data_IF_626536022455
#
_entry.id   IF_626536022455
#
_cell.length_a   1.000
_cell.length_b   1.000
_cell.length_c   1.000
_cell.angle_alpha   90.00
_cell.angle_beta   90.00
_cell.angle_gamma   90.00
#
_symmetry.space_group_name_H-M   'P 1'
#
loop_
_entity.id
_entity.type
_entity.pdbx_description
1 polymer ?
#
# COMPACT_ATOMS: atom_id res chain seq x y z
N UNK A 1 -23.72 5.12 -1.45
CA UNK A 1 -22.29 5.99 -0.67
C UNK A 1 -21.10 5.62 -2.26
N UNK A 2 -20.76 6.49 -2.02
CA UNK A 2 -19.87 7.04 -3.34
C UNK A 2 -18.17 5.36 -2.62
N UNK A 3 -17.67 4.45 -3.42
CA UNK A 3 -16.36 4.36 -2.75
C UNK A 3 -15.54 5.22 -2.94
N UNK A 4 -15.26 6.11 -3.08
CA UNK A 4 -14.44 7.25 -3.03
C UNK A 4 -14.61 8.21 -1.89
N UNK A 5 -15.15 8.45 -1.32
CA UNK A 5 -16.20 9.21 -0.01
C UNK A 5 -15.85 8.36 0.83
N UNK A 6 -15.84 7.35 0.98
CA UNK A 6 -15.51 6.39 2.47
C UNK A 6 -14.32 6.37 2.50
N UNK A 7 -12.98 6.46 1.65
CA UNK A 7 -11.72 6.54 1.78
C UNK A 7 -11.18 7.46 2.89
N UNK A 8 -11.63 8.81 1.76
CA UNK A 8 -11.58 9.64 2.27
C UNK A 8 -11.38 10.03 3.82
N UNK A 9 -12.34 9.42 4.53
CA UNK A 9 -13.06 9.13 5.44
C UNK A 9 -12.20 8.54 6.48
N UNK A 10 -12.10 7.95 5.95
CA UNK A 10 -10.77 6.24 6.81
C UNK A 10 -9.70 6.98 7.31
N UNK A 11 -9.01 7.64 6.06
CA UNK A 11 -7.89 8.68 6.20
C UNK A 11 -8.26 9.38 7.03
N UNK A 12 -8.81 10.27 6.61
CA UNK A 12 -8.83 11.20 7.93
C UNK A 12 -8.69 10.67 9.49
N UNK A 13 -9.50 10.24 9.09
CA UNK A 13 -9.76 9.36 10.88
C UNK A 13 -8.43 9.01 11.40
N UNK A 14 -7.28 8.85 10.78
CA UNK A 14 -5.73 7.88 10.93
C UNK A 14 -5.03 8.90 10.73
N UNK A 15 -5.20 9.62 9.86
CA UNK A 15 -3.99 10.65 10.16
C UNK A 15 -4.10 11.63 11.33
N UNK A 16 -2.56 11.70 11.63
CA UNK A 16 -2.48 13.00 12.84
C UNK A 16 -2.57 14.34 12.54
N UNK A 17 -3.13 15.33 13.31
CA UNK A 17 -3.33 16.62 12.78
C UNK A 17 -2.33 17.32 12.23
N UNK A 18 -0.83 17.37 12.05
CA UNK A 18 -0.03 18.14 11.12
C UNK A 18 0.56 16.55 10.28
N UNK A 19 -0.45 15.65 10.04
CA UNK A 19 0.03 14.60 8.86
C UNK A 19 -0.60 15.08 7.47
N UNK A 20 0.48 15.20 6.41
CA UNK A 20 -0.10 15.51 4.91
C UNK A 20 0.38 14.45 4.52
N UNK A 21 -0.91 14.14 3.49
CA UNK A 21 -0.62 13.40 2.19
C UNK A 21 0.35 13.61 1.26
N UNK A 22 1.62 13.07 0.95
CA UNK A 22 2.67 13.90 -0.34
C UNK A 22 2.30 12.81 -1.42
N UNK A 23 1.73 11.74 -1.64
CA UNK A 23 1.34 10.90 -2.69
C UNK A 23 0.38 10.20 -2.32
N UNK A 24 -0.12 9.28 -3.59
CA UNK A 24 -0.95 8.39 -3.29
C UNK A 24 -0.94 7.33 -4.78
N UNK A 25 -0.85 5.83 -4.48
CA UNK A 25 -1.00 4.89 -5.75
C UNK A 25 -1.50 3.92 -5.22
N UNK A 26 -2.67 2.77 -6.38
CA UNK A 26 -2.75 1.95 -6.11
C UNK A 26 -1.95 0.52 -6.66
N UNK A 27 -2.04 -0.29 -5.52
CA UNK A 27 -1.09 -0.95 -5.94
C UNK A 27 -2.07 -2.42 -5.96
N UNK A 28 -1.54 -3.62 -6.81
CA UNK A 28 -1.89 -5.04 -6.73
C UNK A 28 -0.78 -6.19 -5.40
N UNK A 29 -1.53 -5.83 -4.11
CA UNK A 29 -0.39 -6.87 -2.88
C UNK A 29 -1.07 -8.60 -3.74
N UNK A 30 0.06 -9.37 -4.06
CA UNK A 30 0.06 -10.49 -4.26
C UNK A 30 0.48 -11.67 -2.73
N UNK A 31 -0.49 -12.20 -1.94
CA UNK A 31 0.25 -12.50 -0.46
C UNK A 31 -0.20 -14.19 -1.09
N UNK A 32 1.47 -14.81 -0.85
CA UNK A 32 1.66 -16.59 -0.73
C UNK A 32 0.90 -16.65 0.67
N UNK A 33 0.10 -17.26 0.88
CA UNK A 33 -0.48 -17.94 2.05
C UNK A 33 0.01 -19.78 1.84
N UNK A 34 0.50 -20.44 2.07
CA UNK A 34 0.12 -21.70 2.04
C UNK A 34 -0.99 -22.41 1.12
N UNK A 35 -1.63 -22.48 0.18
CA UNK A 35 -2.95 -23.28 0.07
C UNK A 35 -3.43 -22.05 -1.05
N UNK A 36 -3.36 -20.66 -1.23
CA UNK A 36 -4.16 -20.30 -1.38
C UNK A 36 -3.42 -18.17 -2.25
N UNK A 37 -3.89 -18.11 -3.38
CA UNK A 37 -3.09 -16.69 -4.03
C UNK A 37 -4.47 -15.63 -3.92
N UNK A 38 -3.92 -15.11 -2.88
CA UNK A 38 -4.80 -13.90 -2.40
C UNK A 38 -4.26 -12.27 -2.99
N UNK A 39 -4.58 -11.91 -4.22
CA UNK A 39 -4.37 -11.12 -4.78
C UNK A 39 -5.58 -9.59 -4.09
N UNK A 40 -4.94 -8.88 -3.68
CA UNK A 40 -5.93 -7.47 -3.20
C UNK A 40 -5.30 -6.42 -3.69
N UNK A 41 -6.18 -5.42 -3.66
CA UNK A 41 -6.58 -4.22 -4.05
C UNK A 41 -5.90 -3.19 -2.88
N UNK A 42 -4.84 -2.83 -3.01
CA UNK A 42 -3.99 -1.84 -1.78
C UNK A 42 -4.07 -0.72 -2.22
N UNK A 43 -4.76 0.47 -1.82
CA UNK A 43 -4.30 1.91 -2.13
C UNK A 43 -2.89 2.25 -0.79
N UNK A 44 -2.13 3.07 -1.13
CA UNK A 44 -0.76 3.24 -0.51
C UNK A 44 -0.84 4.58 -0.59
N UNK A 45 -0.93 5.44 0.31
CA UNK A 45 -0.84 6.69 0.83
C UNK A 45 1.07 6.98 1.63
N UNK A 46 1.48 7.85 0.72
CA UNK A 46 2.97 8.39 1.60
C UNK A 46 2.12 9.72 2.09
N UNK A 47 2.79 9.52 3.56
CA UNK A 47 2.65 10.61 4.14
C UNK A 47 3.80 11.40 4.72
N UNK A 48 3.92 12.63 5.14
CA UNK A 48 5.23 13.58 5.36
C UNK A 48 5.53 12.63 6.61
N UNK A 49 5.26 11.36 7.40
CA UNK A 49 5.58 11.05 8.85
C UNK A 49 5.89 9.25 8.52
N UNK A 50 5.08 8.68 7.67
CA UNK A 50 4.84 7.25 7.07
C UNK A 50 4.63 6.93 5.77
N UNK A 51 4.02 5.93 5.65
CA UNK A 51 3.52 5.39 4.91
C UNK A 51 2.14 4.32 5.17
N UNK A 52 0.76 4.23 4.63
CA UNK A 52 -0.22 3.94 5.06
C UNK A 52 -0.94 2.91 3.78
N UNK A 53 -0.76 1.44 4.18
CA UNK A 53 -1.28 0.47 3.52
C UNK A 53 -2.62 0.17 3.31
N UNK A 54 -3.71 0.69 2.74
CA UNK A 54 -5.22 0.18 2.85
C UNK A 54 -5.61 -1.02 2.30
N UNK A 55 -6.20 -1.89 3.04
CA UNK A 55 -6.21 -3.34 1.55
C UNK A 55 -7.77 -3.46 1.38
N UNK A 56 -8.52 -3.15 0.50
CA UNK A 56 -9.68 -2.71 0.11
C UNK A 56 -10.54 -4.28 0.01
N UNK A 57 -10.32 -5.27 0.33
CA UNK A 57 -10.82 -6.59 -0.16
C UNK A 57 -11.34 -7.41 1.46
N UNK A 58 -10.22 -7.09 2.11
CA UNK A 58 -10.13 -8.09 3.70
C UNK A 58 -10.44 -7.05 4.75
N UNK A 59 -11.77 -6.73 5.68
CA UNK A 59 -11.60 -5.92 6.54
C UNK A 59 -10.88 -4.63 6.64
N UNK A 60 -11.06 -3.82 5.20
CA UNK A 60 -10.15 -2.27 5.78
C UNK A 60 -8.83 -2.27 6.50
N UNK A 61 -8.35 -3.30 6.36
CA UNK A 61 -7.14 -2.91 7.32
C UNK A 61 -5.98 -2.06 7.18
N UNK A 62 -5.48 -1.65 8.09
CA UNK A 62 -4.80 -0.07 7.44
C UNK A 62 -3.86 -0.42 8.57
N UNK A 63 -2.43 -0.99 7.68
CA UNK A 63 -0.79 -1.11 7.98
C UNK A 63 -0.33 0.33 7.89
N UNK A 64 0.54 0.50 9.04
CA UNK A 64 1.44 1.53 8.96
C UNK A 64 2.76 1.19 9.26
N UNK A 65 3.52 1.85 8.24
CA UNK A 65 4.67 1.83 8.00
C UNK A 65 5.64 3.08 8.33
N UNK A 66 6.11 3.13 9.68
CA UNK A 66 7.27 4.56 9.96
C UNK A 66 8.14 4.59 8.95
N UNK A 67 8.54 5.80 8.50
CA UNK A 67 9.55 5.76 7.55
C UNK A 67 10.94 5.36 8.11
N UNK A 68 11.25 5.29 9.52
CA UNK A 68 12.51 4.87 9.87
C UNK A 68 12.41 3.36 10.48
N UNK A 69 11.27 2.69 9.98
CA UNK A 69 11.13 1.33 9.74
C UNK A 69 11.67 0.79 8.52
N UNK A 70 11.90 1.57 7.54
CA UNK A 70 12.34 0.91 6.17
C UNK A 70 13.57 1.71 6.10
N UNK A 71 14.39 0.26 5.87
CA UNK A 71 15.67 -0.49 6.04
C UNK A 71 16.00 -0.10 4.48
N UNK A 72 15.40 -0.32 3.15
CA UNK A 72 15.75 -0.15 1.92
C UNK A 72 14.58 -0.34 1.09
N UNK A 73 14.76 0.23 -0.21
CA UNK A 73 14.04 0.54 -0.99
C UNK A 73 14.54 0.12 -2.55
N UNK A 74 13.88 -1.14 -2.82
CA UNK A 74 14.84 -1.65 -3.92
C UNK A 74 13.55 -1.40 -5.53
N UNK A 75 14.21 -1.22 -6.70
CA UNK A 75 13.27 -1.08 -7.69
C UNK A 75 14.20 -2.80 -8.41
N UNK A 76 12.95 -3.51 -8.06
CA UNK A 76 12.90 -5.05 -8.52
C UNK A 76 12.77 -5.32 -9.75
N UNK A 77 13.44 -5.84 -10.87
CA UNK A 77 13.12 -6.08 -12.31
C UNK A 77 12.96 -7.97 -12.23
N UNK A 78 11.64 -8.45 -11.99
CA UNK A 78 11.43 -10.01 -12.68
C UNK A 78 11.47 -9.78 -14.35
N UNK A 79 11.78 -10.69 -14.92
CA UNK A 79 12.27 -10.96 -16.09
C UNK A 79 11.10 -12.75 -16.02
N UNK A 80 10.02 -12.53 -16.56
CA UNK A 80 9.10 -13.93 -16.62
C UNK A 80 8.57 -13.90 -17.99
N UNK A 81 9.44 -15.07 -18.71
CA UNK A 81 8.71 -14.72 -20.14
C UNK A 81 9.23 -13.26 -20.77
N UNK A 82 8.79 -13.06 -22.02
CA UNK A 82 8.76 -12.04 -22.86
C UNK A 82 8.30 -10.54 -22.22
N UNK A 83 7.89 -10.62 -20.98
CA UNK A 83 7.46 -9.71 -19.79
C UNK A 83 8.62 -9.21 -18.90
N UNK A 84 8.72 -7.61 -19.13
CA UNK A 84 9.21 -7.80 -18.20
C UNK A 84 9.05 -7.10 -17.05
N UNK A 85 8.67 -7.10 -15.62
CA UNK A 85 7.51 -6.80 -14.28
C UNK A 85 8.40 -5.68 -14.09
N UNK A 86 8.30 -4.65 -13.54
CA UNK A 86 9.10 -3.85 -12.46
C UNK A 86 8.08 -3.67 -11.34
N UNK A 87 8.75 -3.77 -9.99
CA UNK A 87 8.31 -3.16 -8.57
C UNK A 87 8.96 -2.87 -7.76
N UNK A 88 8.56 -1.84 -7.21
CA UNK A 88 9.61 -1.51 -5.58
C UNK A 88 9.20 -2.41 -4.66
N UNK A 89 10.24 -2.76 -4.14
CA UNK A 89 10.43 -3.85 -2.87
C UNK A 89 10.84 -2.92 -1.33
N UNK A 90 10.17 -2.44 -0.83
CA UNK A 90 10.28 -2.19 0.34
C UNK A 90 10.47 -3.41 1.93
N UNK A 91 11.91 -3.41 2.11
CA UNK A 91 12.55 -4.43 3.51
C UNK A 91 12.48 -3.41 4.83
#
# INVERSE_FOLDING_TARGET
>A
MNTATMIDRIIQDVLEKDEKILATTNWKASSYVPFTFIVSDVIVFATNKRLLLVIKEVYRSIYELPYYRITSIELVSKKFLFFKKRYYQIR
#
